data_IF_660229061154
#
_entry.id   IF_660229061154
#
_cell.length_a   1.000
_cell.length_b   1.000
_cell.length_c   1.000
_cell.angle_alpha   90.00
_cell.angle_beta   90.00
_cell.angle_gamma   90.00
#
_symmetry.space_group_name_H-M   'P 1'
#
loop_
_entity.id
_entity.type
_entity.pdbx_description
1 polymer ?
#
# COMPACT_ATOMS: atom_id res chain seq x y z
N UNK A 1 -16.27 -9.25 -17.12
CA UNK A 1 -16.39 -10.56 -17.64
C UNK A 1 -17.56 -10.70 -17.72
N UNK A 2 -18.78 -10.84 -16.29
CA UNK A 2 -19.66 -11.39 -16.76
C UNK A 2 -20.79 -10.24 -17.63
N UNK A 3 -20.33 -9.39 -17.31
CA UNK A 3 -21.06 -8.00 -17.80
C UNK A 3 -21.41 -7.97 -19.22
N UNK A 4 -19.55 -8.74 -19.99
CA UNK A 4 -19.77 -9.09 -21.37
C UNK A 4 -20.81 -10.27 -22.22
N UNK A 5 -21.16 -11.35 -21.01
CA UNK A 5 -21.31 -12.33 -21.34
C UNK A 5 -23.01 -12.20 -21.37
N UNK A 6 -23.68 -11.10 -20.94
CA UNK A 6 -24.86 -10.62 -20.44
C UNK A 6 -24.96 -10.07 -21.71
N UNK A 7 -24.41 -8.94 -22.76
CA UNK A 7 -25.02 -8.46 -23.50
C UNK A 7 -25.11 -8.99 -25.18
N UNK A 8 -24.35 -10.37 -24.66
CA UNK A 8 -24.51 -11.61 -26.05
C UNK A 8 -25.96 -11.70 -26.16
N UNK A 9 -26.85 -11.06 -26.56
CA UNK A 9 -27.81 -11.30 -27.37
C UNK A 9 -27.90 -12.32 -28.46
N UNK A 10 -27.21 -13.76 -27.94
CA UNK A 10 -27.54 -14.71 -28.74
C UNK A 10 -28.67 -15.10 -28.94
N UNK A 11 -29.63 -15.12 -30.54
CA UNK A 11 -30.85 -15.27 -30.81
C UNK A 11 -30.87 -17.04 -30.24
N UNK A 12 -32.40 -16.72 -29.73
CA UNK A 12 -32.67 -18.14 -29.28
C UNK A 12 -33.20 -18.59 -30.04
N UNK A 13 -33.02 -19.26 -31.65
CA UNK A 13 -32.59 -20.00 -32.80
C UNK A 13 -32.20 -20.87 -32.64
N UNK A 14 -30.85 -21.05 -32.36
CA UNK A 14 -29.25 -21.77 -32.49
C UNK A 14 -29.68 -22.57 -31.48
N UNK A 15 -30.48 -23.89 -31.07
CA UNK A 15 -30.19 -25.25 -30.25
C UNK A 15 -28.76 -25.83 -30.12
N UNK A 16 -27.76 -25.57 -31.29
CA UNK A 16 -26.44 -26.38 -31.31
C UNK A 16 -25.85 -25.65 -31.29
N UNK A 17 -25.57 -24.25 -30.79
CA UNK A 17 -24.68 -23.56 -30.75
C UNK A 17 -24.65 -23.39 -28.74
N UNK A 18 -25.75 -23.83 -27.97
CA UNK A 18 -25.89 -23.71 -26.83
C UNK A 18 -24.80 -25.20 -26.01
N UNK A 19 -25.66 -26.05 -27.07
CA UNK A 19 -24.09 -27.41 -26.48
C UNK A 19 -22.51 -26.83 -26.87
N UNK A 20 -22.36 -26.62 -28.04
CA UNK A 20 -21.14 -25.96 -28.08
C UNK A 20 -20.31 -24.94 -26.88
N UNK A 21 -21.13 -24.19 -26.46
CA UNK A 21 -21.14 -23.19 -25.92
C UNK A 21 -20.41 -23.90 -24.75
N UNK A 22 -21.69 -25.01 -23.84
CA UNK A 22 -21.59 -25.67 -23.07
C UNK A 22 -20.34 -25.88 -22.59
N UNK A 23 -20.01 -27.48 -23.93
CA UNK A 23 -18.64 -28.14 -24.04
C UNK A 23 -17.56 -27.20 -24.19
N UNK A 24 -17.50 -26.24 -24.89
CA UNK A 24 -16.80 -25.29 -24.67
C UNK A 24 -16.10 -24.67 -22.85
N UNK A 25 -17.28 -24.06 -22.51
CA UNK A 25 -17.38 -23.56 -20.87
C UNK A 25 -16.95 -25.07 -20.72
N UNK A 26 -16.98 -26.13 -20.18
CA UNK A 26 -16.69 -27.12 -19.29
C UNK A 26 -14.85 -27.55 -20.07
N UNK A 27 -15.21 -27.75 -21.25
CA UNK A 27 -13.18 -27.65 -21.68
C UNK A 27 -12.14 -26.97 -20.56
N UNK A 28 -12.63 -25.59 -20.83
CA UNK A 28 -11.64 -24.44 -20.22
C UNK A 28 -11.90 -24.28 -18.81
N UNK A 29 -12.78 -25.03 -18.19
CA UNK A 29 -12.94 -24.90 -16.89
C UNK A 29 -12.05 -26.00 -16.06
N UNK A 30 -12.03 -26.92 -16.83
CA UNK A 30 -11.08 -28.91 -16.39
C UNK A 30 -9.95 -27.97 -15.95
N UNK A 31 -9.89 -28.34 -14.62
CA UNK A 31 -8.28 -27.92 -13.95
C UNK A 31 -8.18 -26.89 -13.43
N UNK A 32 -9.25 -25.75 -13.52
CA UNK A 32 -8.85 -23.99 -12.92
C UNK A 32 -8.52 -24.30 -12.11
N UNK A 33 -7.83 -24.32 -11.36
CA UNK A 33 -7.62 -23.81 -9.62
C UNK A 33 -7.88 -22.23 -9.00
N UNK A 34 -8.69 -22.05 -8.46
CA UNK A 34 -8.86 -20.66 -7.86
C UNK A 34 -8.53 -20.42 -6.85
N UNK A 35 -7.06 -19.71 -6.27
CA UNK A 35 -6.58 -19.50 -4.60
C UNK A 35 -7.51 -17.75 -4.69
N UNK A 36 -7.93 -17.72 -3.24
CA UNK A 36 -7.94 -16.24 -2.87
C UNK A 36 -7.14 -15.65 -1.79
N UNK A 37 -7.09 -14.78 -1.99
CA UNK A 37 -6.00 -13.98 -1.15
C UNK A 37 -6.95 -12.90 -0.16
N UNK A 38 -7.21 -13.04 1.42
CA UNK A 38 -7.49 -11.95 2.23
C UNK A 38 -6.93 -11.32 2.74
N UNK A 39 -6.89 -10.07 3.13
CA UNK A 39 -6.40 -8.75 3.38
C UNK A 39 -6.96 -7.90 4.80
N UNK A 40 -6.68 -8.74 5.99
CA UNK A 40 -7.18 -7.64 7.27
C UNK A 40 -6.71 -6.72 7.86
N UNK A 41 -7.35 -6.03 8.21
CA UNK A 41 -6.21 -4.37 8.93
C UNK A 41 -7.84 -3.93 9.07
N UNK A 42 -7.41 -2.95 10.75
CA UNK A 42 -8.25 -2.26 11.45
C UNK A 42 -8.44 -1.34 10.78
N UNK A 43 -9.72 -0.75 11.59
CA UNK A 43 -10.37 0.86 11.08
C UNK A 43 -10.65 1.87 12.31
N UNK A 44 -10.17 2.43 12.57
CA UNK A 44 -10.90 3.29 13.84
C UNK A 44 -11.17 4.89 13.22
N UNK A 45 -12.36 5.11 13.89
CA UNK A 45 -12.93 6.03 13.76
C UNK A 45 -12.64 7.44 14.16
N UNK A 46 -11.86 7.18 15.33
CA UNK A 46 -11.11 8.22 15.89
C UNK A 46 -9.34 8.26 16.47
N UNK A 47 -8.98 9.54 16.73
CA UNK A 47 -6.99 8.98 16.72
C UNK A 47 -7.26 8.56 18.49
N UNK A 48 -8.27 8.40 19.34
CA UNK A 48 -8.47 8.81 20.92
C UNK A 48 -8.34 6.72 21.12
N UNK A 49 -9.08 6.22 19.78
CA UNK A 49 -8.78 4.79 19.57
C UNK A 49 -7.69 4.36 19.35
N UNK A 50 -6.39 4.53 19.52
CA UNK A 50 -5.43 3.70 18.46
C UNK A 50 -4.38 4.05 20.46
N UNK A 51 -3.89 3.16 20.35
CA UNK A 51 -2.51 2.97 21.30
C UNK A 51 -1.61 3.90 21.39
N UNK A 52 -1.64 4.93 22.50
CA UNK A 52 -0.71 6.06 23.00
C UNK A 52 0.44 5.89 22.18
N UNK A 53 0.87 5.28 21.37
CA UNK A 53 2.14 5.05 20.63
C UNK A 53 1.61 5.30 19.37
N UNK A 54 0.65 4.63 18.78
CA UNK A 54 0.03 4.89 17.40
C UNK A 54 -0.33 6.18 17.28
N UNK A 55 -1.33 6.74 18.37
CA UNK A 55 -1.86 8.17 17.86
C UNK A 55 -0.68 9.08 18.28
N UNK A 56 0.14 9.22 18.94
CA UNK A 56 1.69 9.71 19.08
C UNK A 56 2.40 10.06 17.36
N UNK A 57 2.89 8.63 16.97
CA UNK A 57 3.10 8.51 15.33
C UNK A 57 2.80 9.08 14.38
N UNK A 58 1.06 9.48 14.49
CA UNK A 58 0.36 9.72 13.51
C UNK A 58 0.53 11.35 13.86
N UNK A 59 0.35 11.83 14.68
CA UNK A 59 0.06 13.03 15.40
C UNK A 59 1.71 14.17 14.99
N UNK A 60 2.44 13.16 14.73
CA UNK A 60 4.15 14.06 14.50
C UNK A 60 4.10 13.72 13.08
N UNK A 61 3.13 12.47 12.07
CA UNK A 61 3.49 12.30 11.17
C UNK A 61 2.91 13.20 10.31
N UNK A 62 1.47 13.92 10.77
CA UNK A 62 0.72 15.33 10.32
C UNK A 62 1.45 16.25 10.75
N UNK A 63 2.86 16.42 10.98
CA UNK A 63 3.28 17.41 12.11
C UNK A 63 4.52 17.49 10.66
N UNK A 64 5.25 16.49 10.24
CA UNK A 64 6.24 16.41 9.30
C UNK A 64 5.68 16.59 7.73
N UNK A 65 4.06 16.69 7.27
CA UNK A 65 3.21 17.08 6.39
C UNK A 65 3.84 18.83 6.24
N UNK A 66 4.30 19.47 6.64
CA UNK A 66 4.76 21.19 6.69
C UNK A 66 5.89 21.22 6.14
N UNK A 67 6.72 20.08 6.19
CA UNK A 67 7.76 20.07 5.44
C UNK A 67 7.70 19.33 4.04
N UNK A 68 6.80 18.86 3.19
CA UNK A 68 6.89 18.58 2.41
C UNK A 68 6.53 19.64 1.38
N UNK A 69 7.29 19.60 -0.04
CA UNK A 69 7.88 19.98 -1.21
C UNK A 69 6.42 19.92 -2.40
N UNK A 70 5.54 20.26 -2.67
CA UNK A 70 4.52 20.14 -3.49
C UNK A 70 3.86 20.97 -4.17
N UNK A 71 4.35 22.10 -4.93
CA UNK A 71 4.03 23.05 -5.55
C UNK A 71 3.29 22.27 -6.94
N UNK A 72 3.29 21.64 -7.11
CA UNK A 72 2.58 21.16 -8.36
C UNK A 72 0.99 20.36 -8.02
N UNK A 73 1.19 18.86 -7.12
CA UNK A 73 -0.13 18.58 -6.65
C UNK A 73 -1.17 19.57 -5.48
N UNK A 74 -0.40 20.18 -5.04
CA UNK A 74 -0.99 20.79 -3.42
C UNK A 74 -1.23 19.34 -2.53
N UNK A 75 -0.58 17.91 -2.26
CA UNK A 75 -0.70 17.51 -1.25
C UNK A 75 0.25 16.89 -0.86
N UNK A 76 0.33 17.28 0.57
CA UNK A 76 1.68 17.46 1.39
C UNK A 76 1.74 15.95 2.20
N UNK A 77 2.30 15.14 2.14
CA UNK A 77 2.75 13.94 2.30
C UNK A 77 3.60 13.87 3.74
N UNK A 78 3.25 13.61 5.09
CA UNK A 78 4.38 13.32 6.05
C UNK A 78 4.12 11.86 6.36
N UNK A 79 5.39 10.78 6.43
CA UNK A 79 5.70 10.05 7.33
C UNK A 79 6.64 9.75 8.34
N UNK A 80 6.87 8.95 9.29
CA UNK A 80 7.20 9.46 10.37
C UNK A 80 7.38 7.98 10.80
N UNK A 81 8.17 6.68 11.14
CA UNK A 81 8.64 5.71 11.41
C UNK A 81 9.42 5.54 12.77
N UNK A 82 8.85 4.70 14.19
CA UNK A 82 9.68 3.96 14.95
C UNK A 82 10.29 2.87 14.11
N UNK A 83 11.88 3.00 14.29
CA UNK A 83 12.47 1.51 14.80
C UNK A 83 12.82 0.56 16.03
N UNK A 84 12.91 -0.10 15.71
CA UNK A 84 12.99 -1.56 16.54
C UNK A 84 14.01 -0.69 17.56
N UNK A 85 15.26 0.12 17.88
CA UNK A 85 15.74 0.36 18.51
C UNK A 85 15.40 1.35 19.45
N UNK A 86 14.48 2.28 19.08
CA UNK A 86 13.34 3.31 19.63
C UNK A 86 13.24 4.30 18.93
N UNK A 87 14.58 4.43 17.87
CA UNK A 87 14.82 5.65 16.78
C UNK A 87 14.31 6.15 16.49
N UNK A 88 13.54 7.57 15.95
CA UNK A 88 12.76 8.10 15.20
C UNK A 88 12.70 8.51 13.84
N UNK A 89 12.99 8.11 12.68
CA UNK A 89 12.83 9.07 11.12
C UNK A 89 11.35 9.50 10.65
N UNK A 90 11.94 10.81 9.94
CA UNK A 90 10.42 11.37 9.02
C UNK A 90 10.76 11.47 7.76
N UNK A 91 9.82 11.22 6.71
CA UNK A 91 10.38 11.57 5.34
C UNK A 91 8.89 12.63 5.47
N UNK A 92 9.20 13.53 4.07
CA UNK A 92 8.07 14.14 3.35
C UNK A 92 8.17 14.08 2.20
N UNK A 93 7.02 14.06 1.34
CA UNK A 93 7.28 13.93 -0.33
C UNK A 93 7.89 15.10 -0.66
N UNK A 94 8.82 14.71 -1.79
CA UNK A 94 9.21 15.90 -2.59
C UNK A 94 9.46 16.20 -4.27
N UNK A 95 8.18 16.58 -4.23
CA UNK A 95 8.04 16.91 -6.17
C UNK A 95 9.07 17.42 -6.85
N UNK A 96 9.13 17.22 -7.93
CA UNK A 96 9.95 17.64 -8.83
C UNK A 96 9.36 17.86 -10.31
N UNK A 97 9.76 18.88 -11.07
CA UNK A 97 9.40 19.49 -12.68
C UNK A 97 9.25 18.04 -13.37
N UNK A 98 10.25 17.09 -13.34
CA UNK A 98 10.66 16.06 -13.78
C UNK A 98 9.84 14.95 -12.90
N UNK A 99 8.49 14.48 -13.17
CA UNK A 99 7.38 14.05 -12.07
C UNK A 99 8.51 12.64 -11.93
N UNK A 100 9.10 11.76 -12.85
CA UNK A 100 9.33 10.56 -12.48
C UNK A 100 10.68 10.91 -11.06
N UNK A 101 11.65 12.04 -11.23
CA UNK A 101 12.15 12.34 -9.99
C UNK A 101 11.62 12.86 -8.80
N UNK A 102 10.33 12.74 -8.54
CA UNK A 102 9.47 12.84 -7.60
C UNK A 102 10.02 11.51 -6.26
N UNK A 103 9.99 12.38 -5.25
CA UNK A 103 9.80 10.97 -4.20
C UNK A 103 8.59 11.27 -3.07
N UNK A 104 8.36 10.23 -2.97
CA UNK A 104 6.97 10.21 -1.79
C UNK A 104 7.71 10.37 -0.05
N UNK A 105 7.12 10.65 0.60
CA UNK A 105 7.63 11.02 2.19
C UNK A 105 8.25 10.12 2.54
N UNK A 106 7.54 8.05 2.10
CA UNK A 106 8.14 6.94 2.54
C UNK A 106 9.26 6.49 2.15
N UNK A 107 9.16 6.83 1.19
CA UNK A 107 10.45 6.50 0.29
C UNK A 107 11.93 7.18 0.77
N UNK A 108 11.52 8.76 1.03
CA UNK A 108 12.45 9.80 1.58
C UNK A 108 12.59 8.83 3.18
N UNK A 109 11.74 8.48 3.65
CA UNK A 109 12.21 8.01 5.06
C UNK A 109 12.75 6.86 4.97
N UNK A 110 12.66 5.80 4.43
CA UNK A 110 13.18 4.10 3.93
C UNK A 110 14.00 4.48 3.71
N UNK A 111 15.02 5.85 2.78
CA UNK A 111 16.53 6.21 2.14
C UNK A 111 16.95 6.97 3.46
N UNK A 112 16.29 7.60 4.21
CA UNK A 112 16.61 8.30 5.40
C UNK A 112 17.35 7.06 6.77
N UNK A 113 16.18 6.20 6.86
CA UNK A 113 16.45 5.01 8.16
C UNK A 113 17.84 4.26 7.46
N UNK A 114 18.11 4.02 5.93
CA UNK A 114 18.93 3.11 5.98
C UNK A 114 20.38 3.57 5.80
N UNK A 115 20.33 5.18 5.67
CA UNK A 115 21.92 5.86 5.79
C UNK A 115 21.75 6.27 7.13
N UNK A 116 20.91 6.69 8.26
CA UNK A 116 21.26 7.12 9.47
C UNK A 116 21.54 5.86 10.52
N UNK A 117 20.58 4.60 10.24
CA UNK A 117 20.44 3.29 10.99
C UNK A 117 20.59 2.56 10.28
N UNK A 118 22.06 1.93 9.61
CA UNK A 118 22.48 0.85 8.82
C UNK A 118 21.91 -0.19 9.86
N UNK A 119 20.56 -1.68 9.00
CA UNK A 119 20.78 -2.73 10.10
C UNK A 119 19.79 -2.64 11.00
N UNK A 120 19.23 -1.71 11.23
CA UNK A 120 17.99 -1.36 11.91
C UNK A 120 16.67 -1.65 11.28
N UNK A 121 15.86 -2.18 11.89
CA UNK A 121 14.51 -2.49 11.20
C UNK A 121 13.35 -1.51 11.38
N UNK A 122 12.35 -0.93 10.67
CA UNK A 122 11.50 -0.38 11.15
C UNK A 122 9.97 -1.22 11.73
N UNK A 123 9.67 -0.77 12.51
CA UNK A 123 8.71 -1.32 13.57
C UNK A 123 7.36 -1.22 13.05
N UNK A 124 6.97 0.59 13.36
CA UNK A 124 6.12 1.21 12.95
C UNK A 124 6.11 2.32 12.30
N UNK A 125 5.11 2.41 11.29
CA UNK A 125 5.58 3.56 10.07
C UNK A 125 4.45 4.28 10.58
N UNK A 126 4.11 5.68 10.56
CA UNK A 126 2.63 6.22 10.23
C UNK A 126 2.79 7.00 9.31
N UNK A 127 1.48 7.32 8.64
CA UNK A 127 1.36 8.59 7.16
C UNK A 127 0.37 9.07 6.95
N UNK A 128 0.21 10.09 7.09
CA UNK A 128 -0.81 11.34 6.92
C UNK A 128 -0.64 12.15 5.93
N UNK A 129 -1.22 12.67 5.67
CA UNK A 129 -1.95 13.83 4.22
C UNK A 129 -2.29 15.68 4.68
N UNK A 130 -2.11 15.97 3.99
CA UNK A 130 -2.80 17.44 4.13
C UNK A 130 -3.07 17.98 2.53
N UNK A 131 -4.14 17.98 2.40
CA UNK A 131 -4.50 18.31 0.84
C UNK A 131 -5.15 19.62 0.83
N UNK A 132 -4.46 20.92 0.00
CA UNK A 132 -5.49 21.87 -0.22
C UNK A 132 -6.51 21.96 -1.07
N UNK A 133 -6.57 20.96 -1.72
CA UNK A 133 -7.26 20.53 -3.03
C UNK A 133 -8.76 19.41 -2.36
N UNK A 134 -8.56 19.16 -1.11
CA UNK A 134 -9.74 18.60 -0.86
C UNK A 134 -9.79 19.21 0.86
N UNK A 135 -10.68 17.30 0.98
CA UNK A 135 -10.60 16.96 2.52
C UNK A 135 -9.75 15.88 3.00
N UNK A 136 -8.95 16.21 4.34
CA UNK A 136 -7.89 15.07 4.80
C UNK A 136 -8.49 14.25 6.01
N UNK A 137 -9.51 14.06 5.78
CA UNK A 137 -10.35 13.29 6.61
C UNK A 137 -10.40 11.47 6.13
N UNK A 138 -9.82 11.26 4.94
CA UNK A 138 -9.91 9.28 5.04
C UNK A 138 -8.66 9.08 4.28
N UNK A 139 -8.21 7.97 5.18
CA UNK A 139 -6.84 7.05 4.71
C UNK A 139 -6.49 6.87 3.85
N UNK A 140 -5.38 7.81 3.03
CA UNK A 140 -4.23 7.28 1.79
C UNK A 140 -3.26 5.81 2.47
N UNK A 141 -3.25 4.96 1.15
CA UNK A 141 -2.60 4.25 0.94
C UNK A 141 -1.41 4.56 0.13
N UNK A 142 -0.18 3.84 0.89
CA UNK A 142 1.03 4.27 -0.28
C UNK A 142 1.08 3.78 -1.45
N UNK A 143 1.29 4.52 -2.59
CA UNK A 143 1.97 4.13 -3.43
C UNK A 143 2.16 2.64 -4.03
N UNK A 144 2.07 2.10 -5.94
CA UNK A 144 2.59 1.33 -6.09
C UNK A 144 4.57 0.74 -5.63
N UNK A 145 5.06 2.05 -5.53
CA UNK A 145 6.33 1.79 -5.88
C UNK A 145 6.97 1.94 -4.15
N UNK A 146 6.20 3.08 -3.27
CA UNK A 146 6.50 2.75 -1.78
C UNK A 146 5.84 1.12 -1.70
N UNK A 147 4.85 0.73 -1.78
CA UNK A 147 4.40 -0.89 -1.65
C UNK A 147 5.67 -1.73 -1.90
N UNK A 148 5.93 -1.78 -3.10
CA UNK A 148 7.12 -2.81 -3.27
C UNK A 148 8.32 -2.05 -2.45
N UNK A 149 8.69 -1.06 -2.43
CA UNK A 149 10.16 -0.35 -1.20
C UNK A 149 9.89 -1.01 0.39
N UNK A 150 8.68 -0.86 0.60
CA UNK A 150 8.36 -1.49 2.12
C UNK A 150 8.27 -3.19 2.11
N UNK A 151 7.68 -3.82 1.17
CA UNK A 151 8.16 -5.31 0.86
C UNK A 151 9.70 -5.19 1.02
N UNK A 152 10.35 -4.91 0.44
CA UNK A 152 11.49 -5.18 0.44
C UNK A 152 12.27 -4.84 1.58
N UNK A 153 11.86 -3.82 2.17
CA UNK A 153 12.32 -3.54 3.78
C UNK A 153 11.83 -4.37 4.57
N UNK A 154 10.83 -5.37 5.10
CA UNK A 154 10.09 -6.14 4.99
C UNK A 154 11.05 -7.20 5.29
N UNK A 155 11.61 -7.69 3.98
CA UNK A 155 12.38 -9.23 3.47
C UNK A 155 13.71 -8.93 4.13
N UNK A 156 14.28 -7.93 3.90
CA UNK A 156 15.41 -7.47 3.87
C UNK A 156 15.73 -7.56 5.82
N UNK A 157 15.29 -6.97 6.42
CA UNK A 157 15.02 -7.31 7.67
C UNK A 157 14.60 -8.27 8.57
N UNK A 158 13.38 -9.17 7.70
CA UNK A 158 12.57 -10.11 8.61
C UNK A 158 12.40 -9.82 9.27
N UNK A 159 11.29 -8.77 9.50
CA UNK A 159 10.37 -7.88 11.02
C UNK A 159 9.56 -7.47 9.91
N UNK A 160 8.38 -7.68 10.08
CA UNK A 160 7.08 -7.08 9.58
C UNK A 160 7.37 -5.15 10.01
N UNK A 161 6.93 -4.43 8.67
CA UNK A 161 6.17 -2.75 9.32
C UNK A 161 4.57 -2.52 9.55
N UNK A 162 4.21 -2.24 10.63
CA UNK A 162 3.32 -2.15 11.24
C UNK A 162 2.91 -0.66 10.52
N UNK A 163 1.69 -0.47 9.72
CA UNK A 163 1.11 0.75 9.21
C UNK A 163 0.33 1.63 10.10
N UNK A 164 0.47 2.63 10.35
CA UNK A 164 -0.68 3.68 10.84
C UNK A 164 -1.03 4.51 9.24
N UNK A 165 -2.16 4.57 9.06
CA UNK A 165 -2.57 5.04 7.93
C UNK A 165 -4.34 5.96 8.24
N UNK A 166 -3.57 7.77 8.24
CA UNK A 166 -4.61 8.43 8.56
C UNK A 166 -4.40 10.00 7.43
N UNK A 167 -5.74 10.62 7.54
CA UNK A 167 -5.80 12.24 7.25
C UNK A 167 -5.09 12.96 8.34
N UNK A 168 -5.70 14.15 8.59
CA UNK A 168 -5.30 15.41 9.58
C UNK A 168 -6.64 15.22 10.29
N UNK A 169 -7.58 14.28 9.90
CA UNK A 169 -8.69 13.96 10.69
C UNK A 169 -9.73 12.55 10.53
N UNK A 170 -10.83 12.15 11.31
CA UNK A 170 -11.51 10.96 10.15
C UNK A 170 -11.08 9.67 10.53
N UNK A 171 -11.07 9.11 9.66
CA UNK A 171 -11.08 7.58 10.24
C UNK A 171 -9.09 7.21 9.94
N UNK A 172 -9.20 6.23 10.76
CA UNK A 172 -7.57 5.41 10.64
C UNK A 172 -7.65 3.95 10.11
N UNK A 173 -6.82 3.58 9.42
CA UNK A 173 -6.58 2.56 9.04
C UNK A 173 -5.08 1.86 9.56
N UNK A 174 -5.02 0.61 10.12
CA UNK A 174 -4.11 -0.44 10.45
C UNK A 174 -4.06 -1.46 10.49
N UNK A 175 -2.51 -1.26 9.93
CA UNK A 175 -2.05 -2.87 9.26
C UNK A 175 -0.55 -3.12 9.68
N UNK A 176 -0.84 -4.83 10.09
CA UNK A 176 -0.09 -5.32 11.23
C UNK A 176 1.54 -5.99 10.03
N UNK A 177 1.21 -5.51 8.89
CA UNK A 177 2.59 -5.69 7.95
C UNK A 177 2.28 -5.46 6.87
N UNK A 178 3.11 -4.26 6.35
CA UNK A 178 2.89 -3.53 4.65
C UNK A 178 3.27 -4.42 3.75
N UNK A 179 3.03 -5.95 3.98
CA UNK A 179 2.96 -7.03 2.87
C UNK A 179 1.98 -7.12 2.42
N UNK A 180 0.61 -6.75 3.50
CA UNK A 180 -0.43 -7.11 3.07
C UNK A 180 -1.16 -6.12 2.02
N UNK A 181 -0.17 -5.01 1.68
CA UNK A 181 -0.44 -3.78 0.81
C UNK A 181 0.02 -4.28 -0.73
N UNK A 182 0.60 -5.69 -1.29
CA UNK A 182 1.62 -6.10 -2.10
C UNK A 182 1.17 -7.28 -2.02
N UNK A 183 0.02 -8.47 -2.24
CA UNK A 183 0.34 -9.37 -2.50
C UNK A 183 0.88 -9.98 -3.84
N UNK A 184 1.33 -11.24 -3.83
CA UNK A 184 1.85 -11.22 -4.82
C UNK A 184 3.03 -10.47 -5.38
N UNK A 185 3.80 -9.88 -4.75
CA UNK A 185 5.13 -8.78 -5.05
C UNK A 185 6.13 -9.78 -5.57
N UNK A 186 6.92 -9.01 -6.05
CA UNK A 186 8.63 -9.52 -7.15
C UNK A 186 9.15 -9.50 -5.64
N UNK A 187 10.03 -10.50 -5.50
CA UNK A 187 11.04 -10.67 -4.34
C UNK A 187 11.81 -11.00 -4.98
N UNK A 188 13.27 -10.84 -3.82
CA UNK A 188 14.93 -11.38 -3.83
C UNK A 188 14.03 -12.72 -4.55
N UNK A 189 13.83 -13.53 -4.05
CA UNK A 189 13.80 -14.80 -4.08
C UNK A 189 13.02 -15.13 -5.72
N UNK A 190 12.56 -14.30 -6.22
CA UNK A 190 11.92 -14.38 -7.70
C UNK A 190 13.19 -13.92 -8.70
N UNK A 191 14.32 -13.48 -8.01
CA UNK A 191 15.85 -13.52 -9.07
C UNK A 191 16.38 -14.42 -8.49
N UNK A 192 16.36 -14.93 -7.80
CA UNK A 192 17.58 -16.46 -7.06
C UNK A 192 17.02 -17.82 -7.58
N UNK A 193 15.89 -17.83 -8.10
CA UNK A 193 15.31 -18.93 -9.01
C UNK A 193 16.64 -19.81 -9.85
N UNK A 194 17.03 -20.53 -9.01
CA UNK A 194 17.89 -21.12 -9.99
C UNK A 194 17.05 -22.34 -10.98
N UNK A 195 17.07 -22.68 -12.24
CA UNK A 195 16.45 -23.24 -12.69
C UNK A 195 16.34 -24.87 -12.42
N UNK A 196 15.44 -25.14 -11.36
CA UNK A 196 15.38 -26.85 -11.70
C UNK A 196 14.91 -26.93 -12.57
#
# INVERSE_FOLDING_TARGET
>A
MEKIIQDCKINQQAPHLRGLLSFLKNKYLIGMKRNKIEISYEVFDDINELSKQDAWLLNEAREVTKQAYAPYSNFFVGALAKLVNGQIVAGSNQENASYPAGLCAERVLLGSASLLYPNVAIDTMAISYDSNNGNSDEPISPCGICRQTLREYEDRFHHPIRLVLGGLHGKIYVFEKASLLLPLAFTSRDLNKEHQ
#
